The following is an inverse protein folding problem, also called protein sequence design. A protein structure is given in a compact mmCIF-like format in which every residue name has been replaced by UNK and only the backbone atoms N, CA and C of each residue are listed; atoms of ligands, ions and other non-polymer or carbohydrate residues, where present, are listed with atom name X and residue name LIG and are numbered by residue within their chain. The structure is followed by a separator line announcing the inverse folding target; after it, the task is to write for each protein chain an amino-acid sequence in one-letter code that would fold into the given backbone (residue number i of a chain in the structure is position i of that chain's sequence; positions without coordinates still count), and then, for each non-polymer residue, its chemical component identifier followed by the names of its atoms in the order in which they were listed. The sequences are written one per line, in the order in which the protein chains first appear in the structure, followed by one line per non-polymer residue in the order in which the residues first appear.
data_IF_432219163885
#
_entry.id   IF_432219163885
#
_cell.length_a   1.000
_cell.length_b   1.000
_cell.length_c   1.000
_cell.angle_alpha   90.00
_cell.angle_beta   90.00
_cell.angle_gamma   90.00
#
_symmetry.space_group_name_H-M   'P 1'
#
loop_
_entity.id
_entity.type
_entity.pdbx_description
1 polymer ?
#
# COMPACT_ATOMS: atom_id res chain seq x y z
N UNK A 1 18.52 10.65 -9.79
CA UNK A 1 18.22 11.41 -8.54
C UNK A 1 16.91 10.52 -7.55
N UNK A 2 16.73 10.74 -6.43
CA UNK A 2 15.81 10.71 -6.04
C UNK A 2 14.54 12.01 -5.84
N UNK A 3 13.14 11.84 -5.79
CA UNK A 3 13.06 12.85 -5.94
C UNK A 3 12.90 13.20 -4.05
N UNK A 4 12.95 14.22 -3.39
CA UNK A 4 12.93 14.64 -2.65
C UNK A 4 12.49 16.43 -2.31
N UNK A 5 11.31 16.32 -2.35
CA UNK A 5 10.44 17.52 -1.52
C UNK A 5 10.74 18.00 -0.75
N UNK A 6 10.99 19.61 -0.74
CA UNK A 6 10.98 20.29 0.99
C UNK A 6 9.47 20.60 1.53
N UNK A 7 9.10 20.81 2.45
CA UNK A 7 7.85 21.36 2.98
C UNK A 7 7.13 22.35 2.71
N UNK A 8 6.05 22.21 2.13
CA UNK A 8 5.45 23.57 1.87
C UNK A 8 5.93 23.35 0.37
N UNK A 9 6.69 22.88 -0.22
CA UNK A 9 6.67 22.77 -1.97
C UNK A 9 5.26 22.70 -2.33
N UNK A 10 4.96 23.31 -3.25
CA UNK A 10 3.74 23.77 -3.95
C UNK A 10 3.99 23.09 -5.81
N UNK A 11 3.25 22.09 -6.17
CA UNK A 11 3.06 21.72 -7.73
C UNK A 11 1.59 21.95 -7.98
N UNK A 12 1.83 22.25 -9.43
CA UNK A 12 0.75 22.49 -10.06
C UNK A 12 -0.20 21.13 -10.93
N UNK A 13 -1.06 20.42 -10.61
CA UNK A 13 -1.96 19.52 -11.14
C UNK A 13 -3.50 20.01 -11.33
N UNK A 14 -3.02 19.55 -12.61
CA UNK A 14 -4.64 20.36 -13.65
C UNK A 14 -5.34 21.92 -12.90
N UNK A 15 -4.62 22.44 -12.63
CA UNK A 15 -5.02 23.99 -12.26
C UNK A 15 -5.33 24.14 -11.16
N UNK A 16 -5.26 22.99 -9.82
CA UNK A 16 -4.89 22.80 -8.47
C UNK A 16 -3.82 22.58 -8.00
N UNK A 17 -3.43 23.67 -6.87
CA UNK A 17 -2.35 23.81 -6.25
C UNK A 17 -2.20 22.16 -5.00
N UNK A 18 -1.05 21.47 -5.34
CA UNK A 18 -1.25 20.22 -4.13
C UNK A 18 0.45 20.71 -3.29
N UNK A 19 0.42 20.81 -2.50
CA UNK A 19 1.50 21.35 -1.19
C UNK A 19 1.95 20.16 -0.27
N UNK A 20 3.27 19.90 -0.66
CA UNK A 20 3.89 18.76 0.16
C UNK A 20 4.13 18.78 2.31
N UNK A 21 3.30 18.07 2.57
CA UNK A 21 2.59 18.19 4.17
C UNK A 21 4.37 18.23 5.19
N UNK A 22 4.71 18.64 5.86
CA UNK A 22 5.42 18.95 6.88
C UNK A 22 5.23 17.28 7.96
N UNK A 23 6.27 17.02 8.26
CA UNK A 23 5.97 15.60 9.09
C UNK A 23 5.72 16.69 10.27
N UNK A 24 4.80 16.03 11.46
CA UNK A 24 4.33 16.59 12.80
C UNK A 24 5.37 16.15 13.58
N UNK A 25 6.50 16.74 13.44
CA UNK A 25 7.43 16.13 14.61
C UNK A 25 7.52 17.67 15.48
N UNK A 26 8.44 17.42 16.79
CA UNK A 26 8.77 18.78 17.37
C UNK A 26 10.55 18.57 17.18
N UNK A 27 10.98 19.74 17.00
CA UNK A 27 12.35 19.64 16.63
C UNK A 27 12.76 19.99 15.05
N UNK A 28 14.07 19.46 15.01
CA UNK A 28 14.61 19.14 13.48
C UNK A 28 13.96 18.55 12.58
N UNK A 29 12.91 17.45 13.15
CA UNK A 29 12.22 16.72 11.91
C UNK A 29 11.58 17.03 11.67
N UNK A 30 10.50 18.03 11.88
CA UNK A 30 10.04 19.04 11.35
C UNK A 30 9.88 19.85 10.13
N UNK A 31 11.38 20.17 9.49
CA UNK A 31 12.18 20.08 8.18
C UNK A 31 11.78 19.23 7.24
N UNK A 32 11.42 18.28 7.61
CA UNK A 32 11.21 16.77 6.52
C UNK A 32 10.11 16.81 6.14
N UNK A 33 9.47 16.28 4.88
CA UNK A 33 8.44 16.54 4.34
C UNK A 33 7.49 14.68 5.48
N UNK A 34 6.15 14.59 5.24
CA UNK A 34 5.60 13.07 5.88
C UNK A 34 5.87 12.55 4.60
N UNK A 35 6.92 11.05 4.84
CA UNK A 35 6.89 10.46 3.62
C UNK A 35 7.15 8.90 4.36
N UNK A 36 6.49 8.22 3.51
CA UNK A 36 7.05 6.53 3.77
C UNK A 36 7.52 6.12 2.68
N UNK A 37 8.94 5.86 2.68
CA UNK A 37 9.55 4.85 1.29
C UNK A 37 9.39 3.39 1.90
N UNK A 38 9.20 2.99 0.47
CA UNK A 38 8.65 1.32 0.69
C UNK A 38 9.69 0.74 -0.58
N UNK A 39 9.49 -0.70 -1.30
CA UNK A 39 10.31 -1.18 -1.71
C UNK A 39 10.33 -0.38 -3.56
N UNK A 40 8.73 0.25 -3.88
CA UNK A 40 8.82 0.32 -5.38
C UNK A 40 9.04 1.81 -5.45
N UNK A 41 8.95 2.95 -4.18
CA UNK A 41 8.68 4.37 -4.45
C UNK A 41 8.81 4.58 -3.20
N UNK A 42 8.40 6.17 -2.96
CA UNK A 42 8.37 7.19 -2.00
C UNK A 42 6.75 7.44 -1.81
N UNK A 43 5.70 7.22 -0.69
CA UNK A 43 4.49 8.10 -0.82
C UNK A 43 5.01 9.21 0.32
N UNK A 44 4.37 10.06 -0.71
CA UNK A 44 4.57 11.70 0.19
C UNK A 44 2.86 12.07 0.45
N UNK A 45 2.88 12.27 1.59
CA UNK A 45 1.40 13.08 2.19
C UNK A 45 1.35 14.14 1.79
N UNK A 46 0.25 14.80 0.89
CA UNK A 46 0.18 16.03 0.40
C UNK A 46 -1.50 16.65 0.90
N UNK A 47 -1.69 18.03 0.60
CA UNK A 47 -2.78 18.83 0.35
C UNK A 47 -2.92 19.39 -0.98
N UNK A 48 -4.22 18.55 -1.71
CA UNK A 48 -4.87 19.40 -2.48
C UNK A 48 -6.56 20.12 -2.32
N UNK A 49 -6.33 21.01 -2.09
CA UNK A 49 -8.11 21.90 -2.16
C UNK A 49 -8.25 21.53 -0.23
N UNK A 50 -7.08 21.51 0.76
CA UNK A 50 -7.44 21.04 2.27
C UNK A 50 -8.16 19.84 2.29
N UNK A 51 -7.74 18.75 1.25
CA UNK A 51 -8.01 17.65 1.53
C UNK A 51 -6.19 16.72 1.39
N UNK A 52 -6.40 15.48 2.31
CA UNK A 52 -5.23 14.56 2.08
C UNK A 52 -5.14 13.78 1.12
N UNK A 53 -4.11 13.59 0.39
CA UNK A 53 -3.64 12.68 -0.28
C UNK A 53 -2.31 12.41 -0.26
N UNK A 54 -2.24 11.13 -0.85
CA UNK A 54 -1.07 9.85 -1.23
C UNK A 54 -0.61 10.71 -2.23
N UNK A 55 0.79 11.20 -2.48
CA UNK A 55 1.79 11.04 -3.98
C UNK A 55 2.56 9.94 -3.76
N UNK A 56 2.18 8.76 -4.94
CA UNK A 56 3.28 7.66 -4.76
C UNK A 56 4.08 7.94 -5.88
N UNK A 57 5.61 8.23 -5.59
CA UNK A 57 6.60 8.45 -6.94
C UNK A 57 7.26 7.30 -6.74
N UNK A 58 7.28 6.40 -7.90
CA UNK A 58 7.81 5.46 -8.04
C UNK A 58 9.52 5.96 -8.15
N UNK A 59 10.50 4.43 -7.44
CA UNK A 59 11.99 4.67 -8.39
C UNK A 59 12.09 4.65 -9.38
N UNK A 60 12.85 4.67 -10.71
CA UNK A 60 13.22 4.81 -12.05
C UNK A 60 12.95 3.42 -11.87
N UNK A 61 13.07 2.06 -11.63
CA UNK A 61 13.30 1.25 -12.42
C UNK A 61 11.59 0.23 -11.99
N UNK A 62 11.03 1.10 -11.13
CA UNK A 62 9.24 0.62 -11.32
C UNK A 62 8.28 1.67 -11.73
N UNK A 63 8.88 2.59 -12.86
CA UNK A 63 8.37 3.83 -13.43
C UNK A 63 7.91 2.71 -15.08
N UNK A 64 6.87 2.01 -15.02
CA UNK A 64 6.16 1.49 -15.69
C UNK A 64 5.04 1.72 -16.75
N UNK A 65 4.86 1.73 -18.15
CA UNK A 65 3.75 1.93 -18.91
C UNK A 65 2.39 1.27 -18.78
N UNK A 66 2.73 -0.16 -18.18
CA UNK A 66 1.53 -1.14 -17.28
C UNK A 66 0.84 0.63 -16.18
N UNK A 67 1.11 0.95 -15.18
CA UNK A 67 0.55 1.83 -14.54
C UNK A 67 -0.95 2.76 -15.40
N UNK A 68 -0.44 2.92 -16.62
CA UNK A 68 -1.40 3.58 -17.03
C UNK A 68 -2.75 2.73 -17.44
N UNK A 69 -2.13 1.74 -18.17
CA UNK A 69 -3.61 0.49 -18.17
C UNK A 69 -4.31 0.22 -16.64
N UNK A 70 -3.27 0.08 -15.68
CA UNK A 70 -3.78 -0.45 -14.43
C UNK A 70 -4.37 0.70 -13.60
N UNK A 71 -4.46 2.07 -13.95
CA UNK A 71 -5.14 3.07 -13.03
C UNK A 71 -5.89 3.27 -14.09
N UNK A 72 -6.17 3.13 -15.28
CA UNK A 72 -7.54 3.21 -15.85
C UNK A 72 -8.67 2.02 -15.65
N UNK A 73 -7.90 1.16 -15.70
CA UNK A 73 -8.97 -0.31 -15.24
C UNK A 73 -9.27 -0.48 -13.47
N UNK A 74 -8.32 0.08 -12.60
CA UNK A 74 -8.69 -0.35 -11.08
C UNK A 74 -9.38 1.07 -11.21
N UNK A 75 -9.53 2.19 -11.32
CA UNK A 75 -10.70 3.12 -11.63
C UNK A 75 -12.29 3.05 -11.22
N UNK A 76 -12.56 2.00 -11.53
CA UNK A 76 -13.86 1.73 -11.77
C UNK A 76 -14.07 0.55 -10.48
N UNK A 77 -12.92 0.38 -9.85
CA UNK A 77 -13.40 0.12 -8.47
C UNK A 77 -13.57 0.83 -7.15
N UNK A 78 -13.37 2.24 -7.15
CA UNK A 78 -12.95 2.92 -6.47
C UNK A 78 -14.35 3.31 -5.10
N UNK A 79 -15.31 2.78 -5.44
CA UNK A 79 -16.94 2.86 -4.70
C UNK A 79 -16.69 1.60 -3.68
N UNK A 80 -15.61 0.53 -4.00
CA UNK A 80 -15.81 -1.16 -3.55
C UNK A 80 -15.33 -0.69 -2.05
N UNK A 81 -15.74 -1.47 -1.06
CA UNK A 81 -15.26 -1.61 0.15
C UNK A 81 -14.02 -1.66 0.20
N UNK A 82 -12.94 -1.39 1.42
CA UNK A 82 -11.45 -1.59 0.82
C UNK A 82 -10.28 -0.87 -0.57
N UNK A 83 -11.18 -0.34 -1.10
CA UNK A 83 -10.47 -0.21 -2.63
C UNK A 83 -10.91 1.19 -2.67
N UNK A 84 -10.71 2.00 -1.50
CA UNK A 84 -10.76 3.51 -1.82
C UNK A 84 -9.57 3.91 -2.49
N UNK A 85 -8.38 3.61 -2.75
CA UNK A 85 -7.12 4.02 -3.17
C UNK A 85 -6.99 3.81 -4.56
N UNK A 86 -7.95 3.00 -5.21
CA UNK A 86 -8.57 2.81 -6.59
C UNK A 86 -9.01 4.30 -7.30
N UNK A 87 -9.54 4.99 -6.39
CA UNK A 87 -9.44 6.57 -6.99
C UNK A 87 -8.23 7.12 -7.00
N UNK A 88 -7.61 7.16 -7.77
CA UNK A 88 -6.41 7.42 -8.33
C UNK A 88 -5.93 8.31 -9.84
N UNK A 89 -5.51 9.46 -9.76
CA UNK A 89 -5.00 10.13 -10.83
C UNK A 89 -3.41 9.61 -11.29
N UNK A 90 -3.11 9.48 -12.34
CA UNK A 90 -1.76 9.29 -13.15
C UNK A 90 -1.37 10.39 -13.48
N UNK A 91 0.40 10.78 -13.14
CA UNK A 91 0.70 11.69 -13.57
C UNK A 91 2.02 10.86 -14.31
N UNK A 92 2.00 11.74 -15.76
CA UNK A 92 3.05 11.27 -16.80
C UNK A 92 2.88 12.36 -17.56
N UNK A 93 4.12 12.32 -18.72
CA UNK A 93 4.23 13.27 -19.57
C UNK A 93 3.08 13.15 -20.37
N UNK A 94 2.20 12.32 -20.88
CA UNK A 94 1.22 12.88 -22.02
C UNK A 94 -0.13 13.63 -20.93
N UNK A 95 -0.33 13.51 -20.19
CA UNK A 95 -1.34 14.06 -19.21
C UNK A 95 -1.13 15.18 -18.45
N UNK A 96 0.19 14.97 -17.92
CA UNK A 96 1.04 16.21 -17.18
C UNK A 96 2.51 16.79 -18.14
N UNK A 97 2.95 16.96 -19.44
CA UNK A 97 4.03 17.38 -19.79
C UNK A 97 4.68 18.69 -19.09
N UNK A 98 3.85 19.57 -18.91
CA UNK A 98 4.39 20.79 -17.93
C UNK A 98 5.02 20.55 -16.51
N UNK A 99 4.19 19.69 -15.74
CA UNK A 99 5.03 19.18 -14.69
C UNK A 99 6.02 18.23 -14.48
N UNK A 100 5.43 17.41 -15.71
CA UNK A 100 6.77 16.68 -15.79
C UNK A 100 8.11 17.33 -16.51
N UNK A 101 7.84 17.99 -17.53
CA UNK A 101 8.88 18.83 -18.12
C UNK A 101 9.36 19.79 -16.69
N UNK A 102 9.54 19.99 -15.64
CA UNK A 102 9.80 20.60 -14.61
C UNK A 102 10.30 19.74 -13.57
N UNK A 103 9.56 18.64 -13.21
CA UNK A 103 9.76 17.47 -12.05
C UNK A 103 9.66 16.00 -13.03
N UNK A 104 11.16 15.90 -13.57
CA UNK A 104 10.99 14.72 -14.52
C UNK A 104 10.73 13.07 -13.80
N UNK A 105 11.19 13.14 -12.11
CA UNK A 105 10.91 12.57 -11.00
C UNK A 105 9.56 11.91 -10.87
N UNK A 106 8.41 12.86 -10.92
CA UNK A 106 6.76 13.12 -11.06
C UNK A 106 6.22 11.85 -11.94
N UNK A 107 7.00 11.65 -13.10
CA UNK A 107 6.83 10.42 -14.14
C UNK A 107 6.12 9.47 -13.75
N UNK A 108 5.06 9.23 -14.03
CA UNK A 108 4.35 7.84 -13.85
C UNK A 108 4.25 7.59 -12.07
N UNK A 109 4.07 9.27 -11.35
CA UNK A 109 4.02 8.97 -10.43
C UNK A 109 2.04 9.05 -9.75
N UNK A 110 1.68 8.42 -8.98
CA UNK A 110 0.10 8.24 -8.61
C UNK A 110 -0.34 9.34 -7.56
N UNK A 111 -1.33 9.54 -7.59
CA UNK A 111 -2.36 10.40 -6.66
C UNK A 111 -3.70 9.97 -6.10
N UNK A 112 -3.42 9.71 -5.26
CA UNK A 112 -4.55 8.62 -4.87
C UNK A 112 -5.13 9.31 -2.91
N UNK A 113 -6.71 9.09 -2.79
CA UNK A 113 -6.97 9.84 -1.37
C UNK A 113 -6.28 9.25 -0.20
N UNK A 114 -5.47 9.87 0.83
CA UNK A 114 -5.03 9.53 2.23
C UNK A 114 -5.83 8.87 3.05
N UNK A 115 -5.38 7.63 3.51
CA UNK A 115 -6.30 6.50 4.13
C UNK A 115 -5.77 6.99 5.36
N UNK A 116 -6.52 7.76 6.65
CA UNK A 116 -6.39 7.51 7.59
C UNK A 116 -6.55 5.98 8.70
N UNK A 117 -5.18 5.80 9.58
CA UNK A 117 -5.28 5.14 10.06
C UNK A 117 -4.18 4.23 10.26
N UNK A 118 -3.79 3.08 10.58
CA UNK A 118 -2.52 2.19 11.00
C UNK A 118 -2.61 1.07 10.12
N UNK A 119 -1.53 0.44 9.32
CA UNK A 119 -1.49 -1.10 9.12
C UNK A 119 -1.29 -1.66 10.18
N UNK A 120 -1.94 -3.38 9.72
CA UNK A 120 -1.84 -4.22 10.90
C UNK A 120 -0.48 -5.11 11.14
N UNK A 121 0.91 -4.35 10.27
CA UNK A 121 2.09 -4.82 11.12
C UNK A 121 2.86 -3.88 12.15
N UNK A 122 2.17 -2.33 12.01
CA UNK A 122 2.21 -1.91 13.24
C UNK A 122 1.65 -2.00 14.31
N UNK A 123 0.25 -2.38 14.18
CA UNK A 123 -0.11 -3.18 15.44
C UNK A 123 0.26 -3.98 15.95
N UNK A 124 0.68 -5.22 15.18
CA UNK A 124 1.84 -6.26 16.00
C UNK A 124 2.83 -5.50 16.81
N UNK A 125 3.19 -4.98 16.42
CA UNK A 125 4.51 -4.54 17.26
C UNK A 125 4.29 -3.25 18.44
N UNK A 126 2.49 -2.92 18.30
CA UNK A 126 2.39 -2.28 19.55
C UNK A 126 2.37 -2.61 20.72
N UNK A 127 3.01 -1.84 22.14
CA UNK A 127 2.81 -2.60 23.15
C UNK A 127 1.62 -2.61 23.73
N UNK A 128 0.37 -2.18 23.22
CA UNK A 128 -1.12 -2.13 24.03
C UNK A 128 -1.73 -2.77 23.31
N UNK A 129 -2.13 -4.10 23.09
CA UNK A 129 -3.04 -5.22 22.50
C UNK A 129 -4.26 -4.71 22.27
N UNK A 130 -5.05 -4.76 21.50
CA UNK A 130 -6.43 -4.76 21.35
C UNK A 130 -7.17 -5.60 21.75
N UNK A 131 -8.97 -5.03 22.35
CA UNK A 131 -9.12 -6.31 23.60
C UNK A 131 -9.62 -7.65 22.17
N UNK A 132 -9.55 -8.32 22.48
CA UNK A 132 -9.74 -9.73 21.79
C UNK A 132 -11.04 -9.85 20.96
N UNK A 133 -12.23 -8.90 21.22
CA UNK A 133 -13.27 -8.97 20.45
C UNK A 133 -12.82 -7.78 18.62
N UNK A 134 -12.13 -6.87 18.93
CA UNK A 134 -11.37 -6.14 17.94
C UNK A 134 -11.04 -6.82 17.12
N UNK A 135 -9.73 -7.80 17.32
CA UNK A 135 -9.24 -8.87 16.50
C UNK A 135 -9.89 -9.61 15.29
N UNK A 136 -11.00 -10.51 16.10
CA UNK A 136 -12.18 -10.89 15.88
C UNK A 136 -13.18 -9.88 14.39
N UNK A 137 -13.01 -8.63 15.10
CA UNK A 137 -13.99 -7.85 14.07
C UNK A 137 -13.08 -7.60 12.75
N UNK A 138 -11.30 -6.78 13.33
CA UNK A 138 -10.72 -6.45 11.52
C UNK A 138 -10.46 -7.72 11.09
N UNK A 139 -10.58 -9.29 11.61
CA UNK A 139 -10.18 -10.25 10.85
C UNK A 139 -11.44 -10.27 9.94
N UNK A 140 -12.74 -10.51 10.43
CA UNK A 140 -13.78 -10.52 9.41
C UNK A 140 -14.22 -9.46 8.53
N UNK A 141 -13.80 -8.05 8.78
CA UNK A 141 -14.15 -7.67 8.13
C UNK A 141 -12.80 -7.29 6.99
N UNK A 142 -11.54 -7.57 6.92
CA UNK A 142 -10.85 -8.16 6.24
C UNK A 142 -11.20 -9.14 4.90
N UNK A 143 -11.48 -10.67 5.58
CA UNK A 143 -12.44 -11.30 5.02
C UNK A 143 -13.49 -11.39 4.38
N UNK A 144 -14.40 -10.24 4.42
CA UNK A 144 -15.54 -9.86 3.73
C UNK A 144 -14.56 -9.05 2.77
N UNK A 145 -14.28 -8.32 2.34
CA UNK A 145 -13.08 -7.17 1.72
C UNK A 145 -12.75 -8.46 0.48
N UNK A 146 -11.73 -9.36 1.22
CA UNK A 146 -11.28 -10.18 0.13
C UNK A 146 -12.17 -11.13 -0.42
N UNK A 147 -13.09 -11.96 0.21
CA UNK A 147 -14.02 -12.69 -0.62
C UNK A 147 -15.01 -11.45 -2.20
N UNK A 148 -15.43 -10.64 -1.42
CA UNK A 148 -15.96 -9.76 -2.27
C UNK A 148 -14.94 -9.47 -3.71
N UNK A 149 -13.64 -9.16 -2.95
CA UNK A 149 -12.96 -9.12 -4.31
C UNK A 149 -12.96 -10.63 -5.01
N UNK A 150 -12.92 -11.35 -4.60
CA UNK A 150 -12.26 -12.77 -5.32
C UNK A 150 -13.75 -13.12 -6.10
N UNK A 151 -15.24 -13.12 -5.52
CA UNK A 151 -16.34 -13.31 -6.50
C UNK A 151 -16.59 -11.89 -7.23
N UNK A 152 -16.02 -10.83 -7.15
CA UNK A 152 -15.71 -10.04 -8.56
C UNK A 152 -14.88 -10.53 -9.46
N UNK A 153 -14.29 -11.47 -9.38
CA UNK A 153 -12.54 -11.68 -10.21
C UNK A 153 -11.51 -11.20 -9.82
N UNK A 154 -11.39 -10.39 -8.86
CA UNK A 154 -10.45 -9.38 -8.56
C UNK A 154 -9.44 -10.36 -7.46
N UNK A 155 -8.31 -10.31 -7.01
CA UNK A 155 -7.25 -10.42 -6.04
C UNK A 155 -6.15 -8.63 -6.06
N UNK A 156 -5.88 -9.02 -5.00
CA UNK A 156 -4.72 -8.08 -4.63
C UNK A 156 -3.58 -8.31 -5.19
N UNK A 157 -3.28 -9.51 -4.97
CA UNK A 157 -1.81 -10.63 -5.33
C UNK A 157 -0.47 -10.47 -4.73
N UNK A 158 -0.41 -9.15 -3.75
CA UNK A 158 0.47 -9.20 -2.39
C UNK A 158 -0.20 -8.97 -1.20
N UNK A 159 -1.18 -9.05 -1.02
CA UNK A 159 -2.01 -9.27 0.02
C UNK A 159 -1.26 -9.39 1.22
N UNK A 160 -0.65 -8.96 2.29
CA UNK A 160 0.20 -9.00 3.70
C UNK A 160 -0.05 -8.02 5.04
N UNK A 161 0.62 -8.23 6.30
CA UNK A 161 0.41 -7.46 6.84
C UNK A 161 0.90 -6.01 6.69
N UNK A 162 1.73 -5.10 6.16
CA UNK A 162 1.77 -3.98 5.33
C UNK A 162 1.08 -3.82 4.16
N UNK A 163 0.31 -4.29 3.79
CA UNK A 163 -0.99 -3.72 2.77
C UNK A 163 -2.26 -3.30 2.48
N UNK A 164 -2.20 -3.14 3.88
CA UNK A 164 -3.70 -2.79 4.25
C UNK A 164 -3.69 -1.78 5.51
N UNK A 165 -4.94 -0.85 5.64
CA UNK A 165 -4.79 0.02 6.61
C UNK A 165 -6.13 -0.04 7.32
N UNK A 166 -5.89 -0.01 9.07
CA UNK A 166 -7.19 -0.43 9.57
C UNK A 166 -7.74 1.30 10.21
N UNK A 167 -8.51 1.39 10.21
CA UNK A 167 -9.24 2.66 10.53
C UNK A 167 -9.11 2.71 11.81
N UNK A 168 -9.00 4.32 12.36
CA UNK A 168 -8.79 4.59 14.23
C UNK A 168 -10.25 3.94 14.98
N UNK A 169 -11.18 3.86 14.34
CA UNK A 169 -12.20 3.35 14.93
C UNK A 169 -12.70 1.82 14.83
N UNK A 170 -11.23 1.03 14.66
CA UNK A 170 -11.36 -0.12 13.86
C UNK A 170 -13.15 -0.78 13.33
N UNK A 171 -13.61 0.14 12.00
CA UNK A 171 -14.73 0.05 11.05
C UNK A 171 -14.71 -0.31 9.82
N UNK A 172 -13.50 -0.20 9.68
CA UNK A 172 -13.03 -0.22 8.25
C UNK A 172 -11.48 -0.92 7.91
N UNK A 173 -11.31 -1.65 6.91
CA UNK A 173 -10.34 -1.46 6.09
C UNK A 173 -9.95 -1.28 4.55
N UNK A 174 -9.14 -0.45 4.29
CA UNK A 174 -8.89 -0.45 3.08
C UNK A 174 -7.18 -1.01 2.78
N UNK A 175 -7.38 -1.72 1.48
CA UNK A 175 -6.05 -1.90 0.96
C UNK A 175 -5.22 -1.34 0.09
N UNK A 176 -3.77 -1.29 0.07
CA UNK A 176 -3.33 -0.45 -0.14
C UNK A 176 -1.95 -1.20 -1.10
N UNK A 177 -1.01 -0.23 -2.23
CA UNK A 177 -0.21 -1.31 -2.70
C UNK A 177 -1.03 -1.99 -3.73
N UNK A 178 -2.13 -1.07 -4.44
CA UNK A 178 -2.15 -2.37 -5.52
C UNK A 178 -2.10 -2.22 -6.34
N UNK A 179 -0.66 -1.94 -6.87
CA UNK A 179 -0.27 -1.67 -8.40
C UNK A 179 -0.36 -3.10 -9.26
N UNK A 180 -0.10 -4.13 -8.40
CA UNK A 180 0.42 -5.28 -8.90
C UNK A 180 -1.11 -6.52 -8.51
N UNK A 181 -2.70 -5.81 -8.56
CA UNK A 181 -3.54 -6.58 -8.59
C UNK A 181 -4.07 -6.94 -9.87
N UNK A 182 -4.92 -8.07 -9.66
CA UNK A 182 -5.01 -9.08 -10.68
C UNK A 182 -7.01 -8.74 -11.27
N UNK A 183 -7.26 -7.82 -12.29
CA UNK A 183 -8.58 -7.84 -12.48
C UNK A 183 -8.78 -8.26 -13.88
N UNK A 184 -9.64 -8.85 -14.36
CA UNK A 184 -9.86 -9.07 -15.71
C UNK A 184 -9.22 -8.10 -16.74
N UNK A 185 -8.75 -8.53 -17.73
CA UNK A 185 -8.04 -7.98 -19.04
C UNK A 185 -6.89 -6.84 -18.35
N UNK A 186 -6.61 -6.60 -17.29
CA UNK A 186 -5.40 -6.07 -16.70
C UNK A 186 -4.24 -7.17 -17.32
N UNK A 187 -2.98 -6.08 -17.75
CA UNK A 187 -1.55 -6.28 -18.18
C UNK A 187 -0.88 -7.65 -16.93
N UNK A 188 -0.57 -9.06 -17.34
CA UNK A 188 0.68 -9.46 -16.23
C UNK A 188 1.81 -8.82 -15.62
N UNK A 189 1.74 -8.59 -14.40
CA UNK A 189 3.49 -7.94 -14.12
C UNK A 189 4.77 -8.78 -14.49
N UNK A 190 5.65 -8.24 -14.80
CA UNK A 190 6.89 -8.36 -15.27
C UNK A 190 7.66 -9.51 -14.41
N UNK A 191 7.79 -10.43 -14.42
CA UNK A 191 8.18 -11.89 -14.24
C UNK A 191 9.41 -11.40 -12.64
N UNK A 192 9.75 -10.40 -12.78
CA UNK A 192 10.85 -10.10 -11.66
C UNK A 192 9.93 -9.27 -10.21
N UNK A 193 8.71 -9.21 -10.55
CA UNK A 193 7.81 -8.62 -9.38
C UNK A 193 7.52 -9.82 -8.56
N UNK A 194 7.60 -9.85 -7.13
CA UNK A 194 7.35 -10.46 -5.96
C UNK A 194 6.04 -10.79 -6.28
N UNK A 195 5.59 -12.09 -6.35
CA UNK A 195 4.47 -12.99 -6.34
C UNK A 195 4.08 -12.86 -4.63
N UNK A 196 4.18 -12.36 -3.92
CA UNK A 196 3.49 -12.08 -2.32
C UNK A 196 4.88 -11.78 -1.44
N UNK A 197 4.16 -11.09 -0.29
CA UNK A 197 5.10 -10.72 0.67
C UNK A 197 5.68 -12.62 1.34
N UNK A 198 6.99 -12.60 1.84
CA UNK A 198 7.85 -13.69 2.45
C UNK A 198 6.70 -13.68 3.64
N UNK A 199 6.40 -14.82 3.72
CA UNK A 199 5.10 -15.85 4.73
C UNK A 199 4.15 -15.60 4.73
N UNK A 200 3.52 -14.84 3.47
CA UNK A 200 2.23 -14.56 2.84
C UNK A 200 2.16 -15.31 1.82
N UNK A 201 3.16 -16.43 1.35
CA UNK A 201 2.88 -16.83 0.43
C UNK A 201 3.44 -18.13 0.35
N UNK A 202 3.12 -19.59 -0.81
CA UNK A 202 3.49 -20.67 -0.80
C UNK A 202 5.25 -20.48 -1.12
N UNK A 203 5.73 -21.70 -0.72
CA UNK A 203 7.18 -22.05 -1.86
C UNK A 203 6.75 -22.01 -3.51
N UNK A 204 5.69 -23.04 -3.67
CA UNK A 204 5.36 -22.62 -4.94
C UNK A 204 5.04 -21.51 -5.63
N UNK A 205 4.04 -20.99 -4.92
CA UNK A 205 3.97 -19.37 -5.28
C UNK A 205 5.13 -18.98 -5.75
N UNK A 206 6.17 -18.69 -4.48
CA UNK A 206 7.60 -18.00 -4.68
C UNK A 206 8.08 -18.32 -6.33
N UNK A 207 7.66 -19.80 -6.34
CA UNK A 207 8.60 -20.25 -7.77
C UNK A 207 8.54 -20.39 -8.77
N UNK A 208 6.96 -20.22 -9.11
CA UNK A 208 5.74 -20.44 -10.15
C UNK A 208 5.35 -19.24 -10.51
N UNK A 209 4.74 -18.20 -9.32
CA UNK A 209 4.20 -17.34 -9.73
C UNK A 209 2.50 -17.74 -10.00
N UNK A 210 1.49 -17.01 -8.69
CA UNK A 210 0.26 -16.83 -9.45
C UNK A 210 -0.54 -15.41 -9.57
N UNK A 211 -1.22 -15.09 -10.30
CA UNK A 211 -1.65 -13.81 -10.71
C UNK A 211 -2.95 -14.00 -11.38
N UNK A 212 -3.75 -13.78 -10.83
CA UNK A 212 -5.13 -14.61 -11.11
C UNK A 212 -6.38 -14.40 -10.05
N UNK A 213 -7.59 -14.05 -10.02
CA UNK A 213 -8.63 -14.55 -9.18
C UNK A 213 -8.25 -15.00 -7.86
N UNK A 214 -8.03 -16.25 -7.76
CA UNK A 214 -7.49 -16.78 -6.33
C UNK A 214 -6.72 -16.72 -5.70
N UNK A 215 -5.88 -15.78 -6.25
CA UNK A 215 -4.10 -15.44 -5.86
C UNK A 215 -3.99 -15.21 -4.35
N UNK A 216 -4.80 -14.44 -3.24
CA UNK A 216 -5.39 -13.92 -2.17
C UNK A 216 -5.45 -15.26 -1.13
N UNK A 217 -5.93 -16.02 -1.62
CA UNK A 217 -6.11 -17.43 -0.75
C UNK A 217 -5.78 -17.46 0.03
N UNK A 218 -4.31 -18.19 -0.31
CA UNK A 218 -3.32 -18.78 1.28
C UNK A 218 -2.95 -16.93 2.00
N UNK A 219 -2.48 -16.02 1.18
CA UNK A 219 -2.46 -14.66 1.98
C UNK A 219 -3.39 -14.48 3.14
N UNK A 220 -4.62 -14.56 2.59
CA UNK A 220 -5.74 -13.78 3.76
C UNK A 220 -6.02 -15.15 4.58
N UNK A 221 -5.61 -16.44 4.03
CA UNK A 221 -5.93 -17.78 5.02
C UNK A 221 -4.96 -17.44 6.24
N UNK A 222 -3.77 -17.03 5.76
CA UNK A 222 -2.58 -16.96 7.08
C UNK A 222 -3.42 -15.25 7.72
N UNK A 223 -3.39 -14.85 7.13
CA UNK A 223 -3.64 -12.76 7.98
C UNK A 223 -4.85 -13.53 8.76
N UNK A 224 -6.00 -14.20 8.68
CA UNK A 224 -6.81 -14.42 9.15
C UNK A 224 -6.77 -15.06 10.13
N UNK A 225 -6.00 -16.09 10.26
CA UNK A 225 -5.01 -16.90 11.70
C UNK A 225 -4.59 -16.14 12.36
N UNK A 226 -3.70 -15.21 11.94
CA UNK A 226 -2.44 -14.38 12.28
C UNK A 226 -3.55 -13.18 13.13
N UNK A 227 -4.41 -12.17 12.40
CA UNK A 227 -5.25 -11.40 13.18
C UNK A 227 -5.91 -12.14 14.35
N UNK A 228 -6.14 -13.08 14.45
CA UNK A 228 -7.44 -14.09 15.21
C UNK A 228 -6.74 -14.37 16.56
N UNK A 229 -6.03 -14.71 16.36
CA UNK A 229 -4.72 -15.07 17.11
C UNK A 229 -3.99 -14.27 18.08
N UNK A 230 -3.62 -13.04 17.61
CA UNK A 230 -3.22 -12.01 18.15
C UNK A 230 -3.36 -11.82 19.58
N UNK A 231 -4.48 -11.61 19.85
CA UNK A 231 -5.13 -11.59 21.59
C UNK A 231 -4.72 -12.61 22.23
N UNK A 232 -4.16 -13.93 21.98
CA UNK A 232 -2.98 -14.40 22.78
C UNK A 232 -1.79 -13.92 23.25
N UNK A 233 -1.19 -13.67 24.63
CA UNK A 233 -0.17 -13.28 24.81
C UNK A 233 0.97 -14.24 24.41
N UNK A 234 0.81 -15.56 24.57
CA UNK A 234 2.01 -16.46 24.01
C UNK A 234 2.18 -16.64 22.82
N UNK A 235 1.50 -16.13 21.47
CA UNK A 235 1.93 -16.10 20.69
C UNK A 235 2.17 -14.66 20.23
N UNK A 236 2.03 -13.44 20.97
CA UNK A 236 2.86 -12.42 20.55
C UNK A 236 4.49 -12.33 21.10
N UNK A 237 4.42 -13.00 22.23
CA UNK A 237 5.90 -13.10 23.03
C UNK A 237 6.55 -13.89 21.91
N UNK A 238 6.09 -14.90 21.48
CA UNK A 238 7.37 -16.17 20.65
C UNK A 238 6.96 -15.49 18.84
N UNK A 239 7.31 -14.17 19.07
CA UNK A 239 7.41 -13.11 17.82
C UNK A 239 9.03 -13.56 17.17
N UNK A 240 9.56 -14.79 16.64
CA UNK A 240 10.32 -15.25 16.36
C UNK A 240 11.09 -15.11 14.67
N UNK A 241 9.70 -14.34 14.14
CA UNK A 241 10.00 -14.50 12.65
C UNK A 241 10.49 -13.30 11.72
N UNK A 242 10.30 -11.95 12.49
CA UNK A 242 11.02 -10.95 11.60
C UNK A 242 12.19 -10.34 12.32
N UNK A 243 12.43 -10.80 13.43
CA UNK A 243 13.58 -10.22 14.24
C UNK A 243 15.13 -11.21 13.25
N UNK A 244 14.92 -12.65 13.21
CA UNK A 244 15.87 -13.51 12.96
C UNK A 244 16.50 -12.63 11.23
N UNK A 245 15.37 -12.82 10.41
CA UNK A 245 15.72 -12.64 9.58
C UNK A 245 16.59 -10.87 9.24
N UNK A 246 16.16 -10.08 10.18
CA UNK A 246 17.00 -8.80 10.27
C UNK A 246 18.06 -8.68 10.13
N UNK A 247 18.53 -9.58 11.05
CA UNK A 247 19.98 -9.57 11.78
C UNK A 247 21.25 -10.94 10.82
N UNK A 248 20.31 -11.30 10.01
CA UNK A 248 21.28 -12.37 9.13
C UNK A 248 21.78 -11.48 8.13
N UNK A 249 20.55 -10.48 7.59
CA UNK A 249 21.16 -9.26 6.47
C UNK A 249 21.82 -8.62 6.54
N UNK A 250 22.42 -8.15 7.83
CA UNK A 250 23.16 -7.03 8.05
C UNK A 250 24.66 -7.88 8.79
N UNK A 251 24.65 -8.84 8.35
CA UNK A 251 26.55 -9.49 8.70
C UNK A 251 27.18 -10.31 7.33
N UNK A 252 26.69 -9.47 6.11
CA UNK A 252 27.36 -9.77 5.03
C UNK A 252 27.89 -8.67 4.07
#
# INVERSE_FOLDING_TARGET
MSFEPMPGLKINLDGETVEFVALEASGPASVFVYAEAGKEGTVYKVLKNKKQYALKVFYPQYQDKRLIKNTERLSQYKTMKGLRVAERTLINRKTHPNLVGEIPELNYSILMPWIQGTIWGNLMESEHPLQSKNYFRIAKILMEIVCNMENQGLAHCDLSNNNFIIDPTLSSIELIDIENMFAPDMPRPVPDISYGAIGYRTKWIAENGLWGSTSDRFASAILCSEIMTWHNKEIRDNKVGDKACSSSARRR
#
